data_IF_484253294186
#
_entry.id   IF_484253294186
#
_cell.length_a   1.000
_cell.length_b   1.000
_cell.length_c   1.000
_cell.angle_alpha   90.00
_cell.angle_beta   90.00
_cell.angle_gamma   90.00
#
_symmetry.space_group_name_H-M   'P 1'
#
loop_
_entity.id
_entity.type
_entity.pdbx_description
1 polymer ?
#
# COMPACT_ATOMS: atom_id res chain seq x y z
N UNK A 1 4.45 15.81 10.58
CA UNK A 1 5.27 15.03 11.19
C UNK A 1 6.73 15.08 10.17
N UNK A 2 7.97 15.24 10.45
CA UNK A 2 8.79 15.19 9.81
C UNK A 2 9.39 13.41 9.70
N UNK A 3 9.68 12.66 9.43
CA UNK A 3 9.73 11.53 8.98
C UNK A 3 11.47 11.17 8.91
N UNK A 4 12.30 12.52 8.80
CA UNK A 4 13.62 11.98 8.90
C UNK A 4 13.94 12.76 10.81
N UNK A 5 13.13 12.94 11.46
CA UNK A 5 13.49 12.78 12.68
C UNK A 5 13.35 11.35 13.38
N UNK A 6 12.81 10.29 12.81
CA UNK A 6 12.30 9.41 13.14
C UNK A 6 13.56 8.57 12.96
N UNK A 7 13.37 7.27 13.46
CA UNK A 7 14.75 5.74 13.08
C UNK A 7 13.49 4.80 11.83
N UNK A 8 14.39 4.37 11.44
CA UNK A 8 14.06 3.93 10.21
C UNK A 8 12.99 2.43 10.75
N UNK A 9 13.21 1.69 12.62
CA UNK A 9 12.16 1.04 13.16
C UNK A 9 11.12 2.19 13.63
N UNK A 10 10.91 3.00 13.65
CA UNK A 10 9.86 3.60 14.23
C UNK A 10 8.87 3.88 12.71
N UNK A 11 9.69 4.57 11.73
CA UNK A 11 9.14 4.65 10.39
C UNK A 11 7.99 2.95 10.40
N UNK A 12 8.88 2.44 9.93
CA UNK A 12 8.49 0.75 9.91
C UNK A 12 7.27 0.70 10.16
N UNK A 13 7.11 0.75 11.75
CA UNK A 13 6.22 -0.06 12.49
C UNK A 13 5.22 1.60 12.11
N UNK A 14 5.42 2.47 12.37
CA UNK A 14 3.81 3.33 11.69
C UNK A 14 3.53 3.49 10.54
N UNK A 15 4.28 3.21 9.52
CA UNK A 15 3.80 2.52 7.97
C UNK A 15 3.29 0.88 8.31
N UNK A 16 3.44 0.35 8.96
CA UNK A 16 2.72 -1.29 9.17
C UNK A 16 1.67 -0.70 9.61
N UNK A 17 1.41 0.19 10.69
CA UNK A 17 0.25 0.39 10.80
C UNK A 17 -0.89 1.54 10.23
N UNK A 18 -0.62 2.01 9.51
CA UNK A 18 -0.75 2.61 8.46
C UNK A 18 -1.75 1.89 6.81
N UNK A 19 -0.78 0.42 6.59
CA UNK A 19 -1.26 -0.39 5.73
C UNK A 19 -2.10 -0.85 6.41
N UNK A 20 -2.26 -1.79 7.91
CA UNK A 20 -2.79 -2.72 8.42
C UNK A 20 -4.33 -1.38 8.66
N UNK A 21 -4.20 -0.39 8.99
CA UNK A 21 -5.56 0.99 8.76
C UNK A 21 -6.62 1.14 7.79
N UNK A 22 -5.62 0.99 6.21
CA UNK A 22 -5.97 1.16 5.06
C UNK A 22 -6.76 -0.22 4.51
N UNK A 23 -5.95 -1.48 5.26
CA UNK A 23 -6.61 -2.47 4.70
C UNK A 23 -7.78 -3.37 5.46
N UNK A 24 -7.80 -2.20 6.21
CA UNK A 24 -9.18 -2.45 7.38
C UNK A 24 -10.43 -1.75 6.56
N UNK A 25 -9.56 -0.43 6.16
CA UNK A 25 -10.87 0.43 5.10
C UNK A 25 -11.54 -0.40 3.99
N UNK A 26 -10.46 -1.01 3.45
CA UNK A 26 -10.71 -2.06 2.06
C UNK A 26 -11.26 -2.75 2.30
N UNK A 27 -11.31 -3.94 3.24
CA UNK A 27 -12.00 -4.71 3.74
C UNK A 27 -13.64 -4.47 4.37
N UNK A 28 -14.04 -3.06 4.04
CA UNK A 28 -15.42 -2.80 3.91
C UNK A 28 -15.80 -2.38 2.73
N UNK A 29 -15.34 -2.15 1.95
CA UNK A 29 -14.86 -2.18 0.42
C UNK A 29 -15.08 -0.87 -0.15
N UNK A 30 -14.58 -0.33 1.12
CA UNK A 30 -14.17 1.15 0.68
C UNK A 30 -12.45 1.60 0.01
N UNK A 31 -12.59 2.68 -0.31
CA UNK A 31 -11.17 3.29 -0.81
C UNK A 31 -11.46 4.63 -0.91
N UNK A 32 -9.86 4.89 0.40
CA UNK A 32 -10.40 6.49 1.10
C UNK A 32 -9.59 7.55 -0.29
N UNK A 33 -8.46 6.70 -1.18
CA UNK A 33 -7.98 7.49 -2.05
C UNK A 33 -7.38 9.02 -1.64
N UNK A 34 -7.45 9.39 -0.39
CA UNK A 34 -6.26 10.79 0.20
C UNK A 34 -5.38 9.99 1.12
N UNK A 35 -4.85 8.87 1.32
CA UNK A 35 -3.79 8.49 2.07
C UNK A 35 -2.40 8.95 1.73
N UNK A 36 -2.44 9.90 2.82
CA UNK A 36 -1.22 10.98 2.79
C UNK A 36 -0.88 11.16 4.51
N UNK A 37 0.36 11.53 4.47
CA UNK A 37 0.47 11.56 6.48
C UNK A 37 -0.24 12.55 7.01
N UNK A 38 -0.50 13.49 6.21
CA UNK A 38 -1.52 15.06 6.75
C UNK A 38 -3.10 14.39 7.30
N UNK A 39 -3.80 13.31 6.88
CA UNK A 39 -4.51 12.89 7.20
C UNK A 39 -4.58 11.60 7.99
N UNK A 40 -3.17 10.90 8.29
CA UNK A 40 -3.10 10.50 9.50
C UNK A 40 -2.50 10.67 11.04
N UNK A 41 -3.69 10.13 12.18
CA UNK A 41 -3.64 10.35 13.22
C UNK A 41 -2.66 8.97 14.00
N UNK A 42 -1.76 9.31 15.01
CA UNK A 42 -1.26 8.59 15.34
C UNK A 42 -1.49 9.33 17.10
N UNK A 43 -2.83 8.27 18.01
CA UNK A 43 -2.83 8.50 18.97
C UNK A 43 -1.84 7.98 20.21
N UNK A 44 -1.43 8.90 21.15
CA UNK A 44 -0.36 9.19 22.25
C UNK A 44 -0.31 7.82 22.83
N UNK A 45 -1.61 7.03 23.05
CA UNK A 45 -1.75 6.14 23.99
C UNK A 45 -2.84 5.24 23.26
N UNK A 46 -2.11 4.62 22.21
CA UNK A 46 -3.14 3.24 22.15
C UNK A 46 -3.98 2.06 22.68
N UNK A 47 -5.63 2.26 22.90
CA UNK A 47 -5.92 1.21 24.21
C UNK A 47 -5.62 0.10 24.06
N UNK A 48 -4.89 -0.94 22.72
CA UNK A 48 -4.22 -2.01 22.51
C UNK A 48 -3.00 -1.85 22.36
N UNK A 49 -1.86 -3.04 22.64
CA UNK A 49 -0.72 -2.34 22.97
C UNK A 49 0.55 -1.94 21.47
N UNK A 50 -0.79 -1.86 20.46
CA UNK A 50 0.54 -1.92 19.03
C UNK A 50 0.40 -0.05 18.97
N UNK A 51 1.09 0.31 18.34
CA UNK A 51 0.56 1.17 17.57
C UNK A 51 -0.11 1.43 16.56
N UNK A 52 -1.08 2.31 16.65
CA UNK A 52 -2.41 2.46 15.31
C UNK A 52 -2.50 3.56 14.89
N UNK A 53 -2.73 3.42 13.60
CA UNK A 53 -2.83 4.45 12.47
C UNK A 53 -4.33 4.68 12.95
N UNK A 54 -4.72 5.83 12.55
CA UNK A 54 -5.97 6.43 12.31
C UNK A 54 -6.36 7.09 10.85
N UNK A 55 -6.64 6.62 9.78
CA UNK A 55 -7.25 7.44 8.73
C UNK A 55 -8.31 8.47 8.98
N UNK A 56 -8.02 9.66 8.56
CA UNK A 56 -8.97 10.65 8.77
C UNK A 56 -9.66 11.07 7.49
N UNK A 57 -10.04 11.78 7.09
CA UNK A 57 -10.61 12.72 5.88
C UNK A 57 -11.01 11.52 4.56
N UNK A 58 -12.40 11.11 4.66
CA UNK A 58 -13.13 10.33 3.77
C UNK A 58 -13.71 11.24 2.14
N UNK A 59 -13.49 12.54 2.37
CA UNK A 59 -14.04 13.65 1.36
C UNK A 59 -14.20 13.08 -0.03
N UNK A 60 -12.75 12.47 -0.74
CA UNK A 60 -13.09 11.94 -1.90
C UNK A 60 -12.75 10.42 -1.85
N UNK A 61 -12.92 9.36 -0.86
CA UNK A 61 -13.54 7.85 -0.62
C UNK A 61 -14.42 7.42 -1.82
N UNK A 62 -14.24 5.99 -2.20
CA UNK A 62 -15.16 5.49 -2.98
C UNK A 62 -15.37 3.74 -2.55
N UNK A 63 -16.27 3.63 -3.20
CA UNK A 63 -17.17 2.33 -3.17
C UNK A 63 -16.31 1.59 -4.00
N UNK A 64 -15.91 0.47 -4.09
CA UNK A 64 -15.03 -0.55 -5.05
C UNK A 64 -15.72 -0.77 -5.91
N UNK A 65 -17.17 -1.31 -5.69
CA UNK A 65 -17.60 -1.51 -6.65
C UNK A 65 -18.16 -0.54 -8.05
N UNK A 66 -17.55 1.08 -7.43
CA UNK A 66 -18.04 1.99 -8.38
C UNK A 66 -16.78 2.74 -9.40
N UNK A 67 -15.93 1.54 -8.96
CA UNK A 67 -14.23 1.59 -9.71
C UNK A 67 -14.39 0.91 -10.78
N UNK A 68 -14.11 1.32 -12.13
CA UNK A 68 -13.38 0.28 -12.85
C UNK A 68 -11.94 0.43 -12.90
N UNK A 69 -11.75 -1.00 -12.22
CA UNK A 69 -10.07 -1.23 -12.30
C UNK A 69 -9.48 -1.58 -13.79
N UNK A 70 -8.85 -0.31 -14.38
CA UNK A 70 -7.31 -0.99 -15.29
C UNK A 70 -6.35 -1.61 -14.25
N UNK A 71 -6.41 -2.92 -15.28
CA UNK A 71 -5.22 -3.81 -14.82
C UNK A 71 -3.87 -3.73 -15.59
N UNK A 72 -2.70 -3.45 -14.92
CA UNK A 72 -1.78 -3.33 -15.78
C UNK A 72 -1.04 -4.68 -16.65
N UNK A 73 -1.48 -6.10 -16.54
CA UNK A 73 -1.03 -7.22 -17.14
C UNK A 73 -2.39 -7.34 -18.00
N UNK A 74 -2.72 -6.86 -19.27
CA UNK A 74 -3.71 -7.42 -20.23
C UNK A 74 -3.70 -8.79 -21.01
N UNK A 75 -4.70 -9.27 -20.86
CA UNK A 75 -4.50 -10.80 -20.94
C UNK A 75 -4.55 -11.97 -19.85
N UNK A 76 -4.31 -11.51 -18.39
CA UNK A 76 -4.10 -12.50 -17.51
C UNK A 76 -5.26 -12.54 -17.08
N UNK A 77 -6.52 -13.94 -17.17
CA UNK A 77 -7.17 -14.20 -16.49
C UNK A 77 -7.14 -14.17 -15.24
N UNK A 78 -7.37 -13.67 -14.18
CA UNK A 78 -6.79 -13.18 -12.84
C UNK A 78 -7.42 -14.12 -11.88
N UNK A 79 -6.62 -15.52 -11.33
CA UNK A 79 -7.30 -16.49 -10.61
C UNK A 79 -7.52 -15.69 -8.90
N UNK A 80 -6.81 -14.71 -8.23
CA UNK A 80 -7.11 -14.55 -7.02
C UNK A 80 -6.85 -12.76 -7.38
N UNK A 81 -7.82 -12.36 -6.41
CA UNK A 81 -7.53 -11.18 -6.11
C UNK A 81 -6.69 -10.68 -5.45
N UNK A 82 -5.96 -8.95 -5.94
CA UNK A 82 -4.45 -8.29 -5.31
C UNK A 82 -4.93 -8.31 -3.86
N UNK A 83 -3.69 -8.22 -3.57
CA UNK A 83 -3.39 -8.01 -2.24
C UNK A 83 -2.97 -6.25 -1.78
N UNK A 84 -4.35 -6.03 -1.54
CA UNK A 84 -4.67 -4.24 -1.32
C UNK A 84 -3.53 -3.65 -0.11
N UNK A 85 -2.68 -2.82 -0.76
CA UNK A 85 -1.13 -1.90 0.18
C UNK A 85 -1.54 -1.12 -1.04
N UNK A 86 -1.30 0.16 -0.16
CA UNK A 86 -0.92 1.49 -0.30
C UNK A 86 1.20 1.24 -1.22
N UNK A 87 0.94 2.06 -2.38
CA UNK A 87 2.22 2.56 -2.65
C UNK A 87 2.94 3.64 -2.06
N UNK A 88 3.72 3.33 -1.53
CA UNK A 88 4.86 4.59 -1.19
C UNK A 88 5.16 5.55 -1.50
N UNK A 89 5.42 5.28 -2.59
CA UNK A 89 5.96 6.32 -3.98
C UNK A 89 4.71 7.78 -4.37
N UNK A 90 3.66 7.14 -3.95
CA UNK A 90 2.56 8.17 -4.31
C UNK A 90 2.44 9.62 -3.55
N UNK A 91 2.59 9.35 -1.91
CA UNK A 91 2.32 10.20 -0.43
C UNK A 91 3.30 9.95 0.60
N UNK A 92 4.12 8.53 0.48
CA UNK A 92 5.27 8.24 1.26
C UNK A 92 6.58 8.34 1.26
N UNK A 93 6.64 8.62 -0.08
CA UNK A 93 8.06 8.68 -0.45
C UNK A 93 9.74 9.31 0.62
N UNK A 94 9.00 9.78 0.99
CA UNK A 94 10.24 10.82 2.08
C UNK A 94 10.43 9.66 3.37
N UNK A 95 9.25 8.63 3.68
CA UNK A 95 8.45 7.88 4.80
C UNK A 95 10.01 6.34 4.73
N UNK A 96 9.95 5.89 3.15
CA UNK A 96 10.49 4.89 2.93
C UNK A 96 11.75 4.59 2.28
N UNK A 97 12.91 4.60 2.73
CA UNK A 97 14.03 4.43 2.26
C UNK A 97 14.27 2.79 2.56
N UNK A 98 13.79 1.90 2.44
CA UNK A 98 14.08 0.96 2.59
C UNK A 98 13.21 -0.09 1.21
N UNK A 99 14.04 -1.74 1.07
CA UNK A 99 13.15 -2.13 0.34
C UNK A 99 11.61 -2.54 0.26
N UNK A 100 10.39 -1.39 0.46
CA UNK A 100 9.31 -2.13 0.36
C UNK A 100 8.75 -3.27 0.06
N UNK A 101 8.80 -3.51 -1.40
CA UNK A 101 8.12 -4.74 -1.53
C UNK A 101 8.73 -6.20 -0.80
N UNK A 102 10.40 -6.18 -0.77
CA UNK A 102 10.85 -7.10 0.11
C UNK A 102 9.75 -7.28 1.77
N UNK A 103 10.11 -6.32 1.96
CA UNK A 103 9.40 -5.70 3.65
C UNK A 103 7.94 -6.09 3.85
N UNK A 104 6.79 -6.00 2.66
CA UNK A 104 5.96 -6.32 2.58
C UNK A 104 5.62 -7.52 2.37
N UNK A 105 6.82 -8.20 1.74
CA UNK A 105 6.54 -9.84 1.70
C UNK A 105 6.88 -10.39 2.77
N UNK A 106 7.67 -9.75 3.45
CA UNK A 106 8.29 -10.38 5.08
C UNK A 106 7.30 -10.33 6.19
N UNK A 107 6.60 -8.87 5.96
CA UNK A 107 5.42 -8.23 7.21
C UNK A 107 4.15 -9.15 6.64
N UNK A 108 4.28 -9.01 5.48
CA UNK A 108 2.99 -9.85 5.03
C UNK A 108 2.45 -11.31 4.38
N UNK A 109 3.55 -12.05 4.19
CA UNK A 109 3.49 -13.24 3.31
C UNK A 109 2.38 -13.93 4.08
N UNK A 110 2.49 -14.23 5.20
CA UNK A 110 1.15 -14.80 5.49
C UNK A 110 0.20 -14.59 5.57
N UNK A 111 -0.22 -13.30 5.56
CA UNK A 111 -1.78 -13.61 4.76
C UNK A 111 -1.81 -13.16 3.30
N UNK A 112 -0.65 -12.58 2.60
CA UNK A 112 -0.77 -11.97 1.10
C UNK A 112 -0.59 -13.27 0.37
N UNK A 113 0.43 -14.25 0.74
CA UNK A 113 0.45 -15.61 -0.02
C UNK A 113 0.57 -15.18 -1.56
N UNK A 114 0.88 -15.72 -2.54
CA UNK A 114 1.36 -15.69 -3.66
C UNK A 114 0.25 -14.01 -4.48
N UNK A 115 -0.58 -13.80 -4.09
CA UNK A 115 -0.85 -12.36 -4.64
C UNK A 115 0.21 -11.19 -4.64
N UNK A 116 0.04 -10.40 -5.73
CA UNK A 116 0.62 -9.21 -5.98
C UNK A 116 0.08 -8.04 -5.60
N UNK A 117 1.03 -7.76 -4.95
CA UNK A 117 0.08 -5.62 -4.64
C UNK A 117 0.21 -5.51 -6.08
N UNK A 118 -0.66 -4.08 -6.41
CA UNK A 118 -0.69 -3.31 -7.29
C UNK A 118 0.65 -2.54 -7.97
N UNK A 119 1.49 -2.12 -7.18
CA UNK A 119 3.21 -2.05 -7.60
C UNK A 119 4.18 -3.26 -8.17
N UNK A 120 3.76 -4.16 -7.59
CA UNK A 120 4.15 -5.79 -8.02
C UNK A 120 3.98 -5.81 -9.27
N UNK A 121 2.55 -5.55 -9.63
CA UNK A 121 1.93 -5.89 -11.18
C UNK A 121 2.78 -5.18 -12.19
N UNK A 122 2.52 -3.65 -11.80
CA UNK A 122 2.92 -2.45 -12.33
C UNK A 122 4.43 -2.51 -12.68
N UNK A 123 5.51 -2.69 -12.07
CA UNK A 123 6.52 -3.07 -12.05
C UNK A 123 7.23 -4.08 -13.32
N UNK A 124 6.34 -5.47 -12.61
CA UNK A 124 6.30 -7.06 -13.52
C UNK A 124 5.94 -5.73 -15.02
N UNK A 125 4.89 -5.30 -15.32
CA UNK A 125 4.78 -4.79 -16.53
C UNK A 125 5.62 -4.09 -17.43
N UNK A 126 5.85 -3.16 -16.54
CA UNK A 126 7.16 -2.42 -17.05
C UNK A 126 8.51 -2.82 -17.31
N UNK A 127 8.77 -3.86 -16.79
CA UNK A 127 10.20 -4.89 -17.11
C UNK A 127 9.14 -6.00 -18.21
N UNK A 128 8.23 -5.75 -18.56
CA UNK A 128 7.59 -7.04 -19.65
C UNK A 128 7.96 -5.51 -21.08
N UNK A 129 7.52 -4.68 -21.41
CA UNK A 129 7.78 -3.59 -22.14
C UNK A 129 9.41 -3.54 -22.41
N UNK A 130 9.87 -3.23 -21.39
CA UNK A 130 11.75 -2.92 -21.81
C UNK A 130 11.97 -3.93 -22.21
N UNK A 131 11.78 -5.19 -21.86
CA UNK A 131 11.77 -6.12 -22.57
C UNK A 131 12.24 -6.56 -24.36
N UNK A 132 10.45 -6.04 -24.66
CA UNK A 132 10.32 -6.16 -25.98
C UNK A 132 10.56 -5.13 -26.86
N UNK A 133 11.30 -3.88 -26.33
CA UNK A 133 11.69 -2.69 -27.04
C UNK A 133 13.34 -3.04 -27.23
N UNK A 134 13.83 -3.76 -25.95
CA UNK A 134 15.73 -4.23 -26.11
C UNK A 134 15.42 -5.27 -27.65
N UNK A 135 15.02 -5.78 -27.92
CA UNK A 135 14.77 -7.48 -29.09
C UNK A 135 14.76 -6.86 -30.15
N UNK A 136 15.22 -5.64 -30.50
CA UNK A 136 14.92 -5.17 -31.93
C UNK A 136 16.37 -4.61 -32.35
#
# INVERSE_FOLDING_TARGET
MDPSSLKQSERQEIMKAVVDSERAVYARQVINSDIHPRNILLPPNPPDRGRRAVIVDFGISCIISDKHEEYPLPGVTRTAPRFHCLDPDDNFWEWVDWDWDAWINAEYGHVKGPRLTFREETKIYVDNQKGRTEAW
#
